data_IF_280069889086
#
_entry.id   IF_280069889086
#
_cell.length_a   1.000
_cell.length_b   1.000
_cell.length_c   1.000
_cell.angle_alpha   90.00
_cell.angle_beta   90.00
_cell.angle_gamma   90.00
#
_symmetry.space_group_name_H-M   'P 1'
#
loop_
_entity.id
_entity.type
_entity.pdbx_description
1 polymer ?
#
# COMPACT_ATOMS: atom_id res chain seq x y z
N UNK A 1 -17.28 19.43 -1.85
CA UNK A 1 -17.02 18.15 -1.28
C UNK A 1 -17.60 17.24 -1.00
N UNK A 2 -17.65 16.00 -2.14
CA UNK A 2 -19.06 15.22 -2.04
C UNK A 2 -18.19 14.21 -1.17
N UNK A 3 -18.44 13.62 0.31
CA UNK A 3 -18.24 12.68 0.83
C UNK A 3 -18.43 11.26 -0.01
N UNK A 4 -17.18 10.67 0.51
CA UNK A 4 -16.91 9.39 -0.53
C UNK A 4 -17.32 8.24 -0.12
N UNK A 5 -18.54 7.36 -0.68
CA UNK A 5 -19.79 6.67 0.05
C UNK A 5 -18.79 5.34 0.66
N UNK A 6 -19.16 5.48 2.11
CA UNK A 6 -18.10 4.44 2.65
C UNK A 6 -18.54 2.97 2.44
N UNK A 7 -17.68 2.02 1.31
CA UNK A 7 -17.60 0.84 1.29
C UNK A 7 -17.08 -0.04 2.35
N UNK A 8 -18.03 -0.49 3.33
CA UNK A 8 -17.20 -1.33 4.27
C UNK A 8 -15.92 -1.95 3.86
N UNK A 9 -15.19 -1.82 4.43
CA UNK A 9 -13.54 -2.59 4.65
C UNK A 9 -14.24 -3.72 5.27
N UNK A 10 -13.91 -4.68 4.99
CA UNK A 10 -13.83 -6.05 5.66
C UNK A 10 -13.13 -6.43 6.81
N UNK A 11 -13.17 -5.55 7.45
CA UNK A 11 -12.44 -5.17 8.85
C UNK A 11 -13.81 -6.21 10.00
N UNK A 12 -13.47 -7.43 9.87
CA UNK A 12 -14.50 -8.09 11.01
C UNK A 12 -14.79 -7.38 12.49
N UNK A 13 -13.59 -6.41 13.06
CA UNK A 13 -14.26 -6.05 14.32
C UNK A 13 -12.22 -5.09 14.07
N UNK A 14 -13.13 -3.80 15.24
CA UNK A 14 -11.86 -3.09 14.90
C UNK A 14 -10.78 -2.57 16.28
N UNK A 15 -11.37 -3.82 17.13
CA UNK A 15 -10.65 -4.39 18.31
C UNK A 15 -9.29 -5.18 17.97
N UNK A 16 -9.35 -5.58 16.70
CA UNK A 16 -8.14 -6.75 16.08
C UNK A 16 -7.07 -5.35 15.23
N UNK A 17 -7.63 -4.02 15.59
CA UNK A 17 -6.32 -3.22 15.17
C UNK A 17 -5.08 -3.24 16.16
N UNK A 18 -4.15 -3.80 16.06
CA UNK A 18 -2.85 -3.05 16.39
C UNK A 18 -2.19 -2.04 16.24
N UNK A 19 -2.10 -1.31 17.32
CA UNK A 19 -1.42 -0.01 17.09
C UNK A 19 0.61 0.16 17.31
N UNK A 20 0.86 0.70 16.43
CA UNK A 20 2.67 0.64 16.93
C UNK A 20 3.05 1.97 16.87
N UNK A 21 4.47 1.74 16.77
CA UNK A 21 5.10 3.20 16.37
C UNK A 21 5.98 2.66 15.75
N UNK A 22 6.47 3.46 14.62
CA UNK A 22 7.74 3.44 13.77
C UNK A 22 8.74 4.38 13.56
N UNK A 23 9.60 3.91 13.59
CA UNK A 23 10.52 5.20 13.33
C UNK A 23 11.11 4.88 11.60
N UNK A 24 10.97 5.72 10.84
CA UNK A 24 11.33 6.39 9.47
C UNK A 24 12.24 7.24 9.59
N UNK A 25 13.41 6.87 9.10
CA UNK A 25 14.53 8.19 8.61
C UNK A 25 14.28 8.63 10.12
N UNK A 26 14.16 10.17 10.13
CA UNK A 26 14.67 10.74 11.47
C UNK A 26 13.10 11.14 12.28
N UNK A 27 12.15 10.56 11.49
CA UNK A 27 10.83 10.73 12.36
C UNK A 27 10.10 9.69 12.53
N UNK A 28 9.45 9.56 13.85
CA UNK A 28 8.39 8.57 14.24
C UNK A 28 6.23 8.64 14.26
N UNK A 29 6.77 7.74 13.21
CA UNK A 29 4.85 7.58 12.93
C UNK A 29 4.29 6.59 13.79
N UNK A 30 3.23 7.29 13.95
CA UNK A 30 1.76 6.14 14.66
C UNK A 30 1.35 5.41 13.43
N UNK A 31 1.60 4.28 13.68
CA UNK A 31 0.88 2.69 12.98
C UNK A 31 -0.41 1.90 13.57
N UNK A 32 -0.92 1.67 12.78
CA UNK A 32 -2.14 0.45 12.99
C UNK A 32 -1.96 -0.61 11.99
N UNK A 33 -2.22 -1.61 12.40
CA UNK A 33 -2.07 -3.37 11.93
C UNK A 33 -2.90 -3.86 12.02
N UNK A 34 -3.42 -4.43 11.22
CA UNK A 34 -4.54 -5.59 10.97
C UNK A 34 -4.72 -6.72 9.52
N UNK A 35 -5.44 -7.83 9.95
CA UNK A 35 -5.14 -8.93 9.04
C UNK A 35 -6.52 -9.15 7.90
N UNK A 36 -6.27 -9.13 6.68
CA UNK A 36 -7.64 -9.41 6.09
C UNK A 36 -7.46 -11.13 5.93
N UNK A 37 -8.16 -11.97 6.20
CA UNK A 37 -8.28 -13.20 6.11
C UNK A 37 -9.05 -13.98 5.06
N UNK A 38 -8.57 -14.69 4.17
CA UNK A 38 -9.29 -15.62 3.36
C UNK A 38 -8.61 -17.28 3.26
N UNK A 39 -8.74 -17.44 1.90
CA UNK A 39 -7.84 -18.89 1.64
C UNK A 39 -6.06 -18.20 2.00
N UNK A 40 -5.95 -16.98 2.06
CA UNK A 40 -4.41 -16.63 2.33
C UNK A 40 -4.61 -15.37 4.12
N UNK A 41 -3.77 -15.09 4.27
CA UNK A 41 -4.03 -14.02 5.37
C UNK A 41 -2.67 -13.15 4.79
N UNK A 42 -3.50 -11.73 4.80
CA UNK A 42 -2.14 -10.56 3.80
C UNK A 42 -2.88 -9.68 5.29
N UNK A 43 -1.55 -9.22 5.78
CA UNK A 43 -1.13 -8.21 7.25
C UNK A 43 -1.10 -6.81 6.29
N UNK A 44 -1.69 -6.21 6.82
CA UNK A 44 -1.57 -4.95 6.36
C UNK A 44 -1.24 -3.97 7.41
N UNK A 45 -0.06 -3.38 7.49
CA UNK A 45 0.18 -1.95 8.47
C UNK A 45 0.04 -0.59 7.59
N UNK A 46 -0.30 0.80 7.90
CA UNK A 46 0.08 1.72 7.73
C UNK A 46 0.03 3.19 8.38
N UNK A 47 0.54 3.93 8.28
CA UNK A 47 0.25 5.06 9.03
C UNK A 47 0.85 6.40 8.74
N UNK A 48 1.25 7.43 9.67
CA UNK A 48 1.40 8.97 9.17
C UNK A 48 1.71 9.71 10.25
N UNK A 49 2.32 10.52 10.19
CA UNK A 49 2.54 11.41 11.23
C UNK A 49 2.02 12.89 10.89
N UNK A 50 1.01 13.30 9.90
CA UNK A 50 0.55 14.49 9.27
C UNK A 50 1.10 15.15 8.27
N UNK A 51 0.64 16.38 7.94
CA UNK A 51 1.16 16.97 7.66
C UNK A 51 2.05 17.98 7.82
N UNK A 52 2.98 18.68 7.21
CA UNK A 52 4.38 19.24 8.11
C UNK A 52 4.56 21.01 6.75
N UNK A 53 3.84 20.54 5.69
CA UNK A 53 3.69 22.49 5.03
C UNK A 53 4.67 22.56 3.95
N UNK A 54 5.07 20.98 3.06
CA UNK A 54 6.37 21.31 2.30
C UNK A 54 6.55 19.81 2.06
N UNK A 55 8.20 19.91 1.42
CA UNK A 55 8.63 18.72 0.73
C UNK A 55 9.03 17.62 1.53
N UNK A 56 9.39 16.52 1.13
CA UNK A 56 9.71 15.37 2.42
C UNK A 56 10.88 15.83 3.34
N UNK A 57 11.73 16.89 3.03
CA UNK A 57 12.84 17.76 3.77
C UNK A 57 11.78 18.40 5.18
N UNK A 58 10.73 18.57 5.53
CA UNK A 58 9.78 18.81 6.69
C UNK A 58 9.20 18.13 7.00
N UNK A 59 9.59 16.73 7.09
CA UNK A 59 9.40 15.73 7.96
C UNK A 59 8.08 14.63 7.89
N UNK A 60 7.10 15.18 7.12
CA UNK A 60 6.40 14.48 6.30
C UNK A 60 6.39 12.99 6.21
N UNK A 61 5.61 12.20 6.75
CA UNK A 61 6.18 10.15 6.37
C UNK A 61 4.45 10.28 6.02
N UNK A 62 4.27 9.24 5.47
CA UNK A 62 3.58 8.38 4.91
C UNK A 62 3.96 6.51 4.54
N UNK A 63 3.36 5.67 5.22
CA UNK A 63 3.83 3.84 4.91
C UNK A 63 2.71 3.19 4.66
N UNK A 64 2.86 2.59 3.93
CA UNK A 64 2.22 0.95 3.27
C UNK A 64 2.95 -0.10 3.13
N UNK A 65 2.62 -1.16 4.29
CA UNK A 65 3.16 -2.30 4.35
C UNK A 65 2.50 -2.91 3.76
N UNK A 66 2.50 -4.25 2.97
CA UNK A 66 1.51 -5.72 2.98
C UNK A 66 2.49 -6.71 3.14
N UNK A 67 1.90 -7.60 4.73
CA UNK A 67 3.34 -8.61 4.48
C UNK A 67 2.30 -9.95 4.51
N UNK A 68 3.08 -11.08 4.04
CA UNK A 68 1.95 -12.74 4.23
C UNK A 68 2.19 -13.20 5.31
N UNK A 69 1.26 -13.53 5.78
CA UNK A 69 1.11 -14.08 7.46
C UNK A 69 0.55 -14.82 7.26
N UNK A 70 -0.01 -15.82 6.18
CA UNK A 70 0.24 -17.05 5.76
C UNK A 70 -0.47 -17.00 4.13
N UNK A 71 0.31 -17.82 3.68
CA UNK A 71 0.14 -18.38 2.29
C UNK A 71 -0.44 -17.37 1.50
N UNK A 72 0.07 -16.00 0.96
CA UNK A 72 -0.24 -15.15 0.38
C UNK A 72 0.74 -15.45 -1.05
N UNK A 73 0.54 -15.40 -2.02
CA UNK A 73 0.76 -15.24 -3.20
C UNK A 73 1.39 -13.82 -3.95
N UNK A 74 2.98 -12.89 -3.88
CA UNK A 74 2.86 -11.99 -3.56
C UNK A 74 4.26 -12.03 -4.50
N UNK A 75 4.12 -10.63 -5.74
CA UNK A 75 5.49 -10.48 -5.94
C UNK A 75 5.99 -9.02 -6.35
N UNK A 76 7.14 -8.55 -6.20
CA UNK A 76 6.87 -7.31 -6.38
C UNK A 76 8.50 -6.74 -7.35
N UNK A 77 8.07 -5.68 -8.20
CA UNK A 77 8.86 -5.28 -9.15
C UNK A 77 9.10 -3.98 -8.91
N UNK A 78 10.61 -3.23 -8.90
CA UNK A 78 11.46 -2.31 -8.53
C UNK A 78 12.15 -1.90 -9.71
N UNK A 79 11.68 -1.03 -10.32
CA UNK A 79 12.05 0.14 -11.67
C UNK A 79 13.25 1.27 -10.51
N UNK A 80 14.12 1.80 -11.28
CA UNK A 80 14.89 2.67 -10.74
C UNK A 80 16.04 3.46 -11.84
N UNK A 81 15.66 4.66 -11.75
CA UNK A 81 16.89 5.39 -12.39
C UNK A 81 18.51 5.02 -12.01
N UNK A 82 19.67 5.07 -12.80
CA UNK A 82 20.79 5.47 -11.94
C UNK A 82 21.85 5.75 -13.03
N UNK A 83 22.19 6.78 -12.41
CA UNK A 83 23.12 7.47 -13.75
C UNK A 83 22.42 7.97 -14.46
N UNK A 84 21.06 8.21 -15.22
CA UNK A 84 20.26 8.61 -16.58
C UNK A 84 20.12 7.62 -17.24
N UNK A 85 20.46 6.07 -17.04
CA UNK A 85 19.88 5.18 -17.44
C UNK A 85 18.73 4.65 -16.62
N UNK A 86 17.14 4.24 -16.86
CA UNK A 86 16.36 3.47 -16.54
C UNK A 86 16.59 1.95 -16.26
N UNK A 87 16.66 1.64 -15.28
CA UNK A 87 16.67 0.23 -14.88
C UNK A 87 15.98 -0.61 -13.94
N UNK A 88 15.05 -1.57 -14.67
CA UNK A 88 13.80 -2.28 -13.98
C UNK A 88 14.74 -3.23 -13.12
N UNK A 89 15.15 -3.66 -11.68
CA UNK A 89 15.36 -4.65 -11.04
C UNK A 89 14.23 -5.56 -10.64
N UNK A 90 14.52 -6.30 -11.57
CA UNK A 90 13.87 -7.67 -11.19
C UNK A 90 14.42 -8.40 -9.88
N UNK A 91 14.09 -8.27 -8.65
CA UNK A 91 14.51 -8.60 -7.80
C UNK A 91 13.81 -9.98 -7.45
N UNK A 92 14.22 -11.47 -8.01
CA UNK A 92 13.16 -12.23 -7.90
C UNK A 92 13.66 -13.16 -6.42
N UNK A 93 12.69 -12.83 -5.39
CA UNK A 93 12.54 -13.20 -4.44
C UNK A 93 12.02 -14.77 -4.41
N UNK A 94 12.31 -16.17 -3.91
CA UNK A 94 11.83 -17.02 -4.02
C UNK A 94 10.17 -16.86 -3.31
N UNK A 95 10.35 -16.14 -2.46
CA UNK A 95 8.97 -15.69 -1.60
C UNK A 95 9.27 -14.51 -1.13
N UNK A 96 8.34 -14.05 -1.41
CA UNK A 96 8.22 -12.14 -1.23
C UNK A 96 7.58 -11.99 0.29
N UNK A 97 8.25 -11.86 1.71
CA UNK A 97 7.87 -12.22 2.90
C UNK A 97 6.95 -10.56 3.31
N UNK A 98 6.96 -9.30 2.40
CA UNK A 98 6.49 -8.02 2.67
C UNK A 98 7.06 -7.18 1.55
N UNK A 99 6.26 -6.17 1.65
CA UNK A 99 6.23 -4.83 0.23
C UNK A 99 6.13 -3.39 1.48
N UNK A 100 7.12 -2.70 1.46
CA UNK A 100 7.12 -1.38 2.08
C UNK A 100 7.14 -0.46 1.31
N UNK A 101 6.12 0.41 1.19
CA UNK A 101 6.09 1.65 0.73
C UNK A 101 6.14 2.92 1.22
N UNK A 102 6.99 3.66 1.61
CA UNK A 102 7.53 4.89 1.95
C UNK A 102 7.53 6.13 1.38
N UNK A 103 6.50 7.42 1.30
CA UNK A 103 6.31 8.22 0.97
C UNK A 103 7.04 9.14 2.20
N UNK A 104 7.31 10.82 1.98
CA UNK A 104 7.40 12.09 2.06
C UNK A 104 7.14 13.03 1.73
N UNK A 105 6.76 14.44 2.47
CA UNK A 105 5.98 15.86 2.10
C UNK A 105 4.79 15.35 1.95
N UNK A 106 4.40 16.40 2.24
CA UNK A 106 2.51 16.86 2.06
C UNK A 106 2.13 15.91 0.58
N UNK A 107 2.29 16.69 -0.16
CA UNK A 107 2.22 16.17 -1.87
C UNK A 107 2.24 14.80 -2.06
N UNK A 108 3.44 14.06 -1.37
CA UNK A 108 3.53 12.41 -1.85
C UNK A 108 2.50 11.81 -1.63
N UNK A 109 1.89 12.26 -0.12
CA UNK A 109 1.17 11.65 0.78
C UNK A 109 -0.30 11.68 0.16
N UNK A 110 -0.54 13.14 0.06
CA UNK A 110 -2.04 13.15 -0.81
C UNK A 110 -2.00 12.59 -2.13
N UNK A 111 -1.21 12.60 -2.95
CA UNK A 111 -0.96 11.64 -4.07
C UNK A 111 -0.64 10.09 -3.94
N UNK A 112 -0.35 9.81 -2.84
CA UNK A 112 -0.26 8.34 -2.50
C UNK A 112 -1.41 7.97 -1.93
N UNK A 113 -2.33 8.77 -1.62
CA UNK A 113 -4.17 8.12 -0.76
C UNK A 113 -4.63 8.38 -1.61
N UNK A 114 -4.99 9.03 -2.89
CA UNK A 114 -5.19 9.36 -4.24
C UNK A 114 -5.21 8.28 -5.43
N UNK A 115 -4.10 7.79 -5.35
CA UNK A 115 -3.47 6.59 -6.22
C UNK A 115 -3.83 5.21 -5.57
N UNK A 116 -4.24 4.87 -4.30
CA UNK A 116 -4.63 3.89 -3.58
C UNK A 116 -6.17 4.00 -3.72
N UNK A 117 -7.11 5.19 -3.65
CA UNK A 117 -8.40 4.94 -3.37
C UNK A 117 -8.43 4.80 -5.37
N UNK A 118 -7.60 4.75 -6.24
CA UNK A 118 -8.16 4.85 -7.44
C UNK A 118 -7.76 3.38 -7.52
N UNK A 119 -7.25 2.72 -7.20
CA UNK A 119 -6.72 1.11 -7.34
C UNK A 119 -8.01 0.19 -6.87
N UNK A 120 -7.89 0.61 -6.20
CA UNK A 120 -9.45 -0.52 -4.85
C UNK A 120 -10.58 0.05 -5.80
N UNK A 121 -10.83 1.34 -6.87
CA UNK A 121 -12.21 1.49 -7.22
C UNK A 121 -12.00 0.78 -8.46
N UNK A 122 -10.64 0.62 -9.14
CA UNK A 122 -10.63 0.29 -10.34
C UNK A 122 -10.71 -1.27 -10.85
N UNK A 123 -9.94 -1.99 -9.27
CA UNK A 123 -10.08 -3.44 -9.66
C UNK A 123 -11.42 -4.17 -8.68
N UNK A 124 -12.46 -3.30 -8.11
CA UNK A 124 -13.84 -3.53 -7.92
C UNK A 124 -14.21 -3.64 -9.13
N UNK A 125 -14.05 -2.78 -9.85
CA UNK A 125 -14.99 -2.45 -11.35
C UNK A 125 -14.78 -2.84 -12.45
N UNK A 126 -13.35 -4.00 -12.34
CA UNK A 126 -13.04 -4.66 -13.55
C UNK A 126 -13.31 -5.81 -12.81
N UNK A 127 -13.47 -6.57 -11.42
CA UNK A 127 -14.29 -8.19 -11.05
C UNK A 127 -15.80 -7.87 -11.17
N UNK A 128 -16.48 -7.00 -11.17
CA UNK A 128 -17.57 -6.58 -11.92
C UNK A 128 -18.50 -6.67 -12.96
N UNK A 129 -17.46 -6.41 -13.57
CA UNK A 129 -17.35 -6.53 -15.17
C UNK A 129 -16.93 -7.77 -15.90
N UNK A 130 -17.92 -9.07 -15.55
CA UNK A 130 -17.31 -9.91 -16.32
C UNK A 130 -18.07 -10.23 -17.71
N UNK A 131 -16.79 -10.15 -18.57
CA UNK A 131 -17.06 -10.54 -20.02
C UNK A 131 -15.60 -9.62 -20.78
N UNK A 132 -14.85 -9.00 -20.44
CA UNK A 132 -14.40 -7.90 -21.34
C UNK A 132 -12.54 -8.71 -20.34
N UNK A 133 -11.94 -9.60 -19.92
CA UNK A 133 -11.24 -10.03 -19.41
C UNK A 133 -10.18 -10.52 -20.73
N UNK A 134 -9.16 -10.00 -21.05
CA UNK A 134 -8.12 -10.43 -22.29
C UNK A 134 -8.06 -12.30 -22.66
N UNK A 135 -8.39 -12.97 -23.15
CA UNK A 135 -8.04 -13.86 -23.28
C UNK A 135 -6.90 -14.19 -23.55
N UNK A 136 -6.44 -15.22 -22.69
CA UNK A 136 -4.69 -15.83 -22.20
C UNK A 136 -4.99 -16.49 -23.49
N UNK A 137 -3.69 -16.26 -24.39
CA UNK A 137 -3.55 -17.42 -25.77
C UNK A 137 -2.77 -18.06 -24.74
N UNK A 138 -3.54 -19.36 -24.90
CA UNK A 138 -2.59 -20.65 -23.99
C UNK A 138 -1.62 -21.25 -25.22
#
# INVERSE_FOLDING_TARGET
MQRIQEDEIRIINMEDIKRNIRRIDREFIKTVKTEMVNCNILEVETGTNGYHGGDTGHGGRALVRLSDAASTDMRCLISGEIAGYSQTYEIYFSHVDSVEIVVGGDAEIETLIDSLEFIVKNLKEQLNNKGEWPKNIQ
#
